data_IF_205485520449
#
_entry.id   IF_205485520449
#
_cell.length_a   1.000
_cell.length_b   1.000
_cell.length_c   1.000
_cell.angle_alpha   90.00
_cell.angle_beta   90.00
_cell.angle_gamma   90.00
#
_symmetry.space_group_name_H-M   'P 1'
#
loop_
_entity.id
_entity.type
_entity.pdbx_description
1 polymer ?
#
# COMPACT_ATOMS: atom_id res chain seq x y z
N UNK A 1 4.85 -9.54 23.78
CA UNK A 1 4.57 -8.06 23.60
C UNK A 1 3.23 -7.78 23.63
N UNK A 2 2.70 -6.77 24.40
CA UNK A 2 1.31 -6.21 24.31
C UNK A 2 1.68 -4.20 23.27
N UNK A 3 1.26 -5.02 22.55
CA UNK A 3 1.04 -3.59 21.60
C UNK A 3 -0.12 -2.76 20.68
N UNK A 4 -0.28 -1.81 21.23
CA UNK A 4 -1.03 -0.77 20.36
C UNK A 4 -1.18 -0.49 19.03
N UNK A 5 -1.71 -0.82 18.22
CA UNK A 5 -1.70 -0.10 17.22
C UNK A 5 -2.93 0.53 17.18
N UNK A 6 -2.29 2.30 16.16
CA UNK A 6 -3.25 3.25 16.49
C UNK A 6 -3.76 3.61 15.11
N UNK A 7 -4.68 3.67 14.25
CA UNK A 7 -5.18 4.37 13.39
C UNK A 7 -6.27 5.13 13.09
N UNK A 8 -6.33 6.14 12.40
CA UNK A 8 -7.70 7.01 12.57
C UNK A 8 -8.02 7.26 10.64
N UNK A 9 -9.03 7.31 10.42
CA UNK A 9 -10.11 7.29 9.15
C UNK A 9 -11.10 7.05 8.90
N UNK A 10 -11.78 7.86 7.72
CA UNK A 10 -13.05 8.02 7.79
C UNK A 10 -13.57 6.99 6.62
N UNK A 11 -12.60 6.20 6.42
CA UNK A 11 -12.87 5.02 5.15
C UNK A 11 -11.92 3.91 5.56
N UNK A 12 -12.21 2.62 5.53
CA UNK A 12 -11.21 1.70 4.79
C UNK A 12 -10.61 1.77 3.71
N UNK A 13 -9.51 2.12 3.22
CA UNK A 13 -8.12 1.89 2.89
C UNK A 13 -6.93 1.16 2.59
N UNK A 14 -6.10 1.79 1.80
CA UNK A 14 -4.72 0.61 2.13
C UNK A 14 -3.97 0.63 3.31
N UNK A 15 -4.28 2.05 4.35
CA UNK A 15 -3.51 2.06 5.41
C UNK A 15 -4.25 1.14 6.26
N UNK A 16 -5.55 1.66 6.40
CA UNK A 16 -6.10 0.15 7.28
C UNK A 16 -6.50 -1.00 7.38
N UNK A 17 -6.27 -1.05 5.93
CA UNK A 17 -6.03 -2.46 5.52
C UNK A 17 -4.60 -3.38 6.12
N UNK A 18 -3.03 -2.27 5.64
CA UNK A 18 -2.39 -3.11 6.14
C UNK A 18 -2.05 -3.10 7.69
N UNK A 19 -2.80 -2.23 8.33
CA UNK A 19 -2.93 -2.17 9.42
C UNK A 19 -4.02 -3.78 10.06
N UNK A 20 -4.80 -4.19 9.25
CA UNK A 20 -5.63 -4.97 9.78
C UNK A 20 -4.90 -6.67 9.49
N UNK A 21 -4.17 -6.82 8.24
CA UNK A 21 -3.35 -7.65 8.09
C UNK A 21 -2.40 -7.51 8.63
N UNK A 22 -1.11 -6.65 9.25
CA UNK A 22 -0.27 -6.96 9.62
C UNK A 22 -0.51 -7.29 11.42
N UNK A 23 -2.13 -6.80 12.28
CA UNK A 23 -2.04 -6.90 13.16
C UNK A 23 -3.00 -8.54 13.89
N UNK A 24 -3.97 -9.05 12.21
CA UNK A 24 -3.87 -10.46 12.09
C UNK A 24 -2.82 -11.34 12.61
N UNK A 25 -1.70 -11.42 11.79
CA UNK A 25 -0.62 -12.47 11.86
C UNK A 25 0.24 -11.63 12.97
N UNK A 26 0.69 -10.76 13.51
CA UNK A 26 1.01 -10.30 15.21
C UNK A 26 0.56 -11.03 16.35
N UNK A 27 -1.09 -10.94 15.98
CA UNK A 27 -2.12 -11.82 17.08
C UNK A 27 -1.75 -12.79 17.48
N UNK A 28 -1.27 -13.58 16.36
CA UNK A 28 -1.05 -14.77 16.57
C UNK A 28 0.29 -15.08 17.84
N UNK A 29 1.28 -14.21 17.97
CA UNK A 29 2.05 -14.93 19.22
C UNK A 29 1.84 -13.32 20.38
N UNK A 30 1.69 -12.36 19.96
CA UNK A 30 1.40 -11.27 21.15
C UNK A 30 0.06 -10.81 21.07
N UNK A 31 -0.29 -10.20 22.23
CA UNK A 31 -1.44 -9.15 22.87
C UNK A 31 -1.23 -7.65 21.66
N UNK A 32 -2.17 -7.98 21.02
CA UNK A 32 -2.63 -6.94 19.93
C UNK A 32 -3.74 -6.12 20.26
N UNK A 33 -3.90 -4.67 20.42
CA UNK A 33 -5.32 -4.20 20.52
C UNK A 33 -5.08 -2.87 19.27
N UNK A 34 -6.23 -2.83 18.75
CA UNK A 34 -6.31 -1.75 17.50
C UNK A 34 -7.14 -0.43 18.18
N UNK A 35 -6.73 0.28 18.45
CA UNK A 35 -6.75 1.62 18.76
C UNK A 35 -7.18 2.84 17.47
N UNK A 36 -8.65 2.50 17.34
CA UNK A 36 -9.35 3.03 15.85
C UNK A 36 -10.69 3.67 16.03
N UNK A 37 -11.27 4.51 15.19
CA UNK A 37 -12.47 5.45 15.14
C UNK A 37 -13.55 4.44 14.51
N UNK A 38 -14.89 4.66 14.95
CA UNK A 38 -16.08 4.14 15.02
C UNK A 38 -15.83 3.22 13.34
N UNK A 39 -16.21 4.45 12.58
CA UNK A 39 -15.92 3.71 10.96
C UNK A 39 -15.30 3.16 10.30
N UNK A 40 -14.11 2.34 11.13
CA UNK A 40 -13.45 1.23 10.96
C UNK A 40 -13.17 0.24 11.39
N UNK A 41 -14.03 0.32 12.93
CA UNK A 41 -13.49 -0.29 13.67
C UNK A 41 -14.29 -2.26 13.54
N UNK A 42 -15.24 -1.96 12.56
CA UNK A 42 -15.56 -3.25 12.26
C UNK A 42 -14.89 -4.18 11.59
N UNK A 43 -13.94 -3.52 10.81
CA UNK A 43 -12.68 -4.28 10.11
C UNK A 43 -12.16 -5.24 10.56
N UNK A 44 -12.12 -4.73 12.27
CA UNK A 44 -10.91 -5.38 13.27
C UNK A 44 -11.60 -7.00 13.47
N UNK A 45 -12.23 -7.77 13.31
CA UNK A 45 -12.83 -8.76 13.86
C UNK A 45 -12.30 -9.93 14.46
N UNK A 46 -10.42 -9.61 15.10
CA UNK A 46 -9.79 -11.02 15.56
C UNK A 46 -9.30 -10.54 16.57
N UNK A 47 -9.24 -9.42 16.60
CA UNK A 47 -8.44 -8.21 17.99
C UNK A 47 -8.78 -7.26 18.43
N UNK A 48 -8.60 -7.20 19.95
CA UNK A 48 -9.42 -6.49 20.79
C UNK A 48 -9.48 -4.82 19.91
N UNK A 49 -10.65 -4.81 20.13
CA UNK A 49 -10.39 -2.73 19.46
C UNK A 49 -10.91 -2.07 20.61
N UNK A 50 -10.22 -0.44 20.78
CA UNK A 50 -10.75 0.25 21.40
C UNK A 50 -10.90 1.55 20.56
N UNK A 51 -12.36 2.00 20.71
CA UNK A 51 -13.33 2.99 20.13
C UNK A 51 -12.85 3.93 20.34
N UNK A 52 -11.95 4.58 19.53
CA UNK A 52 -12.15 6.67 19.72
C UNK A 52 -13.00 7.23 18.89
N UNK A 53 -12.53 8.41 19.16
CA UNK A 53 -13.68 9.86 18.32
C UNK A 53 -12.24 10.12 17.30
N UNK A 54 -12.69 10.26 15.88
CA UNK A 54 -11.45 10.23 14.98
C UNK A 54 -11.21 12.05 14.77
N UNK A 55 -10.24 12.28 16.11
CA UNK A 55 -9.87 13.57 16.56
C UNK A 55 -8.91 14.22 15.72
N UNK A 56 -9.06 15.63 15.85
CA UNK A 56 -8.21 16.26 15.45
C UNK A 56 -6.84 16.44 15.94
N UNK A 57 -6.00 16.98 15.18
CA UNK A 57 -3.99 16.78 15.72
C UNK A 57 -4.03 17.63 16.82
N UNK A 58 -4.57 18.97 17.18
CA UNK A 58 -5.07 19.81 18.47
C UNK A 58 -6.17 19.47 19.38
N UNK A 59 -7.40 18.57 19.35
CA UNK A 59 -8.10 18.22 20.17
C UNK A 59 -7.69 17.96 21.33
N UNK A 60 -7.73 19.18 22.27
CA UNK A 60 -6.93 18.62 24.02
C UNK A 60 -8.12 17.36 24.49
N UNK A 61 -9.77 17.61 24.25
CA UNK A 61 -10.09 16.20 25.21
C UNK A 61 -10.10 15.04 24.19
N UNK A 62 -9.50 15.20 23.36
CA UNK A 62 -9.21 13.61 22.26
C UNK A 62 -8.15 13.35 23.15
N UNK A 63 -7.16 14.18 23.41
CA UNK A 63 -5.80 13.60 23.66
C UNK A 63 -5.77 13.03 24.65
N UNK A 64 -6.59 13.76 26.10
CA UNK A 64 -7.10 13.32 27.10
C UNK A 64 -7.89 12.08 26.86
N UNK A 65 -8.49 11.90 26.36
CA UNK A 65 -9.47 10.45 26.18
C UNK A 65 -8.27 9.45 25.80
N UNK A 66 -7.72 9.98 24.81
CA UNK A 66 -6.51 8.73 24.34
C UNK A 66 -5.35 8.51 25.13
N UNK A 67 -5.05 9.78 26.65
CA UNK A 67 -3.89 9.50 27.42
C UNK A 67 -5.22 7.86 28.43
N UNK A 68 -6.10 8.37 28.83
CA UNK A 68 -6.97 7.58 29.62
C UNK A 68 -6.54 6.27 29.21
N UNK A 69 -7.54 5.89 28.03
CA UNK A 69 -7.24 4.44 27.01
C UNK A 69 -5.92 3.95 27.19
N UNK A 70 -4.82 4.93 26.68
CA UNK A 70 -3.43 4.37 26.90
C UNK A 70 -2.37 3.89 28.40
N UNK A 71 -3.57 4.30 29.13
CA UNK A 71 -3.00 4.16 30.78
C UNK A 71 -4.05 2.40 31.06
N UNK A 72 -5.34 2.52 30.97
CA UNK A 72 -5.92 1.31 30.90
C UNK A 72 -5.33 0.10 30.03
N UNK A 73 -4.75 0.31 29.17
CA UNK A 73 -4.08 -0.41 28.04
C UNK A 73 -2.93 -1.20 28.34
N UNK A 74 -2.08 0.03 29.32
CA UNK A 74 -0.28 0.19 28.94
C UNK A 74 0.33 -1.04 28.30
N UNK A 75 0.44 -0.40 27.18
CA UNK A 75 1.07 -1.24 26.14
C UNK A 75 2.79 -1.15 25.97
N UNK A 76 3.34 -2.11 25.66
CA UNK A 76 4.46 -2.49 25.68
C UNK A 76 5.59 -1.61 24.54
N UNK A 77 4.22 -1.28 23.48
CA UNK A 77 5.09 -0.88 22.34
C UNK A 77 3.12 0.31 21.38
N UNK A 78 3.62 1.57 21.25
CA UNK A 78 2.74 2.44 20.56
C UNK A 78 2.91 2.05 18.80
N UNK A 79 2.09 1.54 18.58
CA UNK A 79 2.64 1.87 16.85
C UNK A 79 1.37 2.95 15.92
N UNK A 80 1.80 3.94 15.61
CA UNK A 80 0.94 4.66 14.54
C UNK A 80 1.07 4.95 13.19
N UNK A 81 -0.04 5.03 12.58
CA UNK A 81 0.09 4.54 10.98
C UNK A 81 -0.06 6.04 10.73
N UNK A 82 0.63 6.69 9.81
CA UNK A 82 0.34 8.00 8.92
C UNK A 82 0.66 9.31 10.03
N UNK A 83 0.87 10.94 9.47
CA UNK A 83 1.11 11.57 9.86
C UNK A 83 0.41 12.10 11.37
N UNK A 84 -1.01 11.71 10.86
CA UNK A 84 -2.24 12.35 11.93
C UNK A 84 -2.10 11.61 12.94
N UNK A 85 -1.84 10.25 13.32
CA UNK A 85 -1.96 9.59 14.31
C UNK A 85 -0.43 9.50 15.01
N UNK A 86 0.72 9.56 14.21
CA UNK A 86 1.99 10.00 14.93
C UNK A 86 1.71 11.29 15.53
N UNK A 87 1.32 12.44 15.46
CA UNK A 87 1.32 13.85 15.70
C UNK A 87 0.77 13.55 16.81
N UNK A 88 -0.52 12.72 16.83
CA UNK A 88 -1.49 12.73 18.12
C UNK A 88 -0.47 11.75 19.38
N UNK A 89 -0.09 11.04 19.08
CA UNK A 89 1.27 10.34 19.71
C UNK A 89 2.07 11.01 20.48
N UNK A 90 2.67 11.85 19.48
CA UNK A 90 4.01 12.54 19.82
C UNK A 90 3.22 13.80 20.61
N UNK A 91 2.03 13.83 20.55
CA UNK A 91 1.31 14.88 21.39
C UNK A 91 1.46 14.23 22.86
N UNK A 92 0.90 13.06 23.39
CA UNK A 92 0.70 12.55 24.20
C UNK A 92 1.09 11.84 25.08
N UNK A 93 2.74 11.57 24.63
CA UNK A 93 3.93 11.35 25.00
C UNK A 93 4.23 12.82 25.81
N UNK A 94 4.15 13.52 25.69
CA UNK A 94 4.58 15.15 26.77
C UNK A 94 4.12 15.00 28.43
N UNK A 95 2.47 13.94 28.38
CA UNK A 95 2.13 14.09 29.62
C UNK A 95 2.13 12.00 30.18
N UNK A 96 2.91 11.09 29.67
CA UNK A 96 2.52 9.62 30.06
C UNK A 96 4.24 9.09 28.70
N UNK A 97 5.01 8.18 29.73
CA UNK A 97 6.03 7.54 29.12
C UNK A 97 5.13 6.39 28.38
N UNK A 98 5.84 6.77 26.95
CA UNK A 98 5.41 5.15 26.46
C UNK A 98 6.21 5.07 25.27
N UNK A 99 6.36 3.79 24.86
CA UNK A 99 7.40 3.66 23.22
C UNK A 99 6.54 4.09 22.47
N UNK A 100 7.37 4.74 21.07
CA UNK A 100 6.43 4.64 20.13
C UNK A 100 7.44 4.57 19.18
N UNK A 101 6.58 3.53 17.95
CA UNK A 101 7.14 3.42 16.40
C UNK A 101 5.64 3.99 15.80
N UNK A 102 6.16 4.51 14.51
CA UNK A 102 5.46 5.03 13.73
C UNK A 102 5.74 4.43 12.25
N UNK A 103 4.94 4.39 11.57
CA UNK A 103 4.95 3.69 10.27
C UNK A 103 4.74 5.08 8.69
N UNK A 104 5.59 5.09 8.29
CA UNK A 104 5.30 6.00 6.81
C UNK A 104 5.24 5.22 5.40
N UNK A 105 3.09 5.19 5.15
CA UNK A 105 3.05 4.48 3.98
C UNK A 105 2.88 5.30 3.15
N UNK A 106 3.52 6.53 2.88
CA UNK A 106 4.01 7.65 1.49
C UNK A 106 4.97 8.54 1.87
N UNK A 107 5.09 8.83 0.41
CA UNK A 107 6.09 10.01 0.49
C UNK A 107 5.26 11.34 0.65
N UNK A 108 5.84 12.00 1.89
CA UNK A 108 4.76 13.33 2.19
C UNK A 108 5.98 14.60 2.24
N UNK A 109 5.36 15.53 1.68
CA UNK A 109 5.94 16.98 1.82
C UNK A 109 6.58 17.30 3.35
N UNK A 110 5.99 16.95 4.33
CA UNK A 110 6.04 17.31 5.61
C UNK A 110 6.42 16.11 6.96
N UNK A 111 7.93 15.60 6.78
CA UNK A 111 8.55 14.94 7.47
C UNK A 111 8.74 14.86 8.73
N UNK A 112 9.40 15.98 9.38
CA UNK A 112 9.23 16.55 10.91
C UNK A 112 8.40 15.63 11.86
N UNK A 113 7.14 15.27 11.63
CA UNK A 113 6.41 14.57 12.59
C UNK A 113 6.85 13.33 13.00
N UNK A 114 7.79 12.57 12.09
CA UNK A 114 8.22 11.44 12.51
C UNK A 114 9.40 11.41 12.89
N UNK A 115 10.04 12.38 12.75
CA UNK A 115 11.65 12.45 14.05
C UNK A 115 11.37 12.80 15.79
N UNK A 116 9.97 12.06 15.95
CA UNK A 116 9.66 12.61 17.54
C UNK A 116 9.80 11.27 17.71
N UNK A 117 8.93 10.38 17.00
CA UNK A 117 8.73 8.69 17.62
C UNK A 117 10.43 8.30 17.84
N UNK A 118 10.15 6.79 18.67
CA UNK A 118 11.36 6.29 18.68
C UNK A 118 12.46 5.56 18.11
N UNK A 119 11.62 5.01 16.88
CA UNK A 119 11.76 3.93 15.74
C UNK A 119 10.66 4.99 14.62
N UNK A 120 11.20 4.73 13.40
CA UNK A 120 10.41 5.17 12.37
C UNK A 120 10.43 3.42 11.67
N UNK A 121 9.20 3.00 10.43
CA UNK A 121 9.46 2.11 9.73
C UNK A 121 8.96 3.29 8.01
N UNK A 122 9.76 3.14 7.71
CA UNK A 122 9.56 3.17 5.92
C UNK A 122 8.98 2.17 4.94
N UNK A 123 7.48 2.32 4.36
CA UNK A 123 7.09 1.45 3.16
C UNK A 123 8.01 1.10 2.20
N UNK A 124 8.77 1.85 1.71
CA UNK A 124 9.84 1.76 0.78
C UNK A 124 10.73 2.37 0.88
N UNK A 125 12.32 2.46 -0.08
CA UNK A 125 13.33 2.80 -0.05
C UNK A 125 13.26 4.66 -0.49
N UNK A 126 12.07 4.78 -1.40
CA UNK A 126 12.16 6.18 -2.00
C UNK A 126 11.53 6.27 -0.43
N UNK A 127 10.60 5.83 0.35
CA UNK A 127 10.17 6.96 1.62
C UNK A 127 11.20 7.13 2.09
N UNK A 128 12.09 5.92 2.62
CA UNK A 128 13.35 6.06 3.53
C UNK A 128 13.70 7.56 3.61
N UNK A 129 14.44 7.82 2.07
CA UNK A 129 15.27 8.58 1.64
C UNK A 129 14.44 10.10 1.41
N UNK A 130 13.30 9.62 1.44
CA UNK A 130 12.74 10.91 1.79
C UNK A 130 12.62 11.55 3.61
N UNK A 131 12.76 10.76 4.56
CA UNK A 131 12.74 11.09 5.67
C UNK A 131 14.37 11.69 6.49
N UNK A 132 13.95 12.38 7.31
CA UNK A 132 15.44 12.89 7.54
C UNK A 132 15.48 12.30 9.18
N UNK A 133 15.16 11.52 9.57
CA UNK A 133 15.48 10.50 10.69
C UNK A 133 16.29 9.22 9.97
N UNK A 134 15.99 8.32 11.34
CA UNK A 134 17.14 7.55 10.81
C UNK A 134 15.45 6.42 11.41
N UNK A 135 15.15 5.17 10.16
CA UNK A 135 14.35 4.23 9.42
C UNK A 135 14.81 3.18 9.38
N UNK A 136 13.64 1.95 9.96
CA UNK A 136 13.70 0.78 9.11
C UNK A 136 13.04 0.94 7.71
N UNK A 137 13.53 -0.30 7.28
CA UNK A 137 12.91 -0.46 5.56
C UNK A 137 11.75 -1.51 5.91
N UNK A 138 10.93 -1.66 5.80
CA UNK A 138 9.44 -2.62 5.76
C UNK A 138 8.89 -2.42 4.92
N UNK A 139 8.84 -3.01 3.95
CA UNK A 139 8.05 -3.14 3.02
C UNK A 139 6.76 -3.39 2.65
N UNK A 140 5.98 -3.28 1.93
CA UNK A 140 4.42 -3.67 1.67
C UNK A 140 4.92 -5.03 1.17
N UNK A 141 4.03 -6.18 1.00
CA UNK A 141 3.91 -7.56 0.97
C UNK A 141 2.21 -7.31 0.37
N UNK A 142 2.11 -8.97 -0.44
CA UNK A 142 1.31 -9.49 -1.62
C UNK A 142 0.06 -9.49 -0.15
N UNK A 143 -1.12 -9.64 -0.92
CA UNK A 143 -2.39 -10.48 -0.29
C UNK A 143 -2.44 -11.72 0.22
N UNK A 144 -2.30 -11.99 1.77
CA UNK A 144 -2.43 -13.28 2.33
C UNK A 144 -3.37 -13.74 2.05
N UNK A 145 -4.46 -13.69 1.35
CA UNK A 145 -5.56 -14.38 1.22
C UNK A 145 -5.21 -14.95 -0.37
N UNK A 146 -4.09 -14.32 -1.30
CA UNK A 146 -4.56 -14.86 -2.84
C UNK A 146 -4.28 -16.14 -2.19
N UNK A 147 -4.53 -16.93 -3.96
CA UNK A 147 -4.03 -18.39 -3.58
C UNK A 147 -3.29 -18.67 -4.37
N UNK A 148 -2.22 -19.85 -3.91
CA UNK A 148 -0.69 -19.70 -4.25
C UNK A 148 -0.81 -20.37 -6.25
N UNK A 149 -1.80 -20.63 -6.50
CA UNK A 149 -1.97 -20.73 -8.02
C UNK A 149 -3.50 -20.16 -8.62
N UNK A 150 -3.10 -19.90 -9.74
CA UNK A 150 -4.95 -19.51 -10.80
C UNK A 150 -4.04 -20.01 -11.99
N UNK A 151 -5.43 -20.00 -12.64
CA UNK A 151 -5.83 -20.90 -13.90
C UNK A 151 -6.25 -19.72 -15.36
N UNK A 152 -4.61 -18.96 -15.57
CA UNK A 152 -4.66 -17.74 -16.51
C UNK A 152 -4.73 -17.96 -17.78
N UNK A 153 -5.71 -17.27 -17.94
CA UNK A 153 -6.58 -17.74 -19.26
C UNK A 153 -6.08 -16.43 -20.52
N UNK A 154 -5.56 -15.23 -20.12
CA UNK A 154 -4.36 -13.95 -20.33
C UNK A 154 -5.37 -13.76 -21.63
N UNK A 155 -6.32 -13.36 -21.65
CA UNK A 155 -7.37 -12.69 -22.27
C UNK A 155 -7.25 -10.95 -22.65
N UNK A 156 -6.80 -10.39 -21.56
CA UNK A 156 -6.32 -8.60 -21.71
C UNK A 156 -5.05 -8.50 -20.66
N UNK A 157 -5.16 -6.92 -21.15
CA UNK A 157 -3.91 -6.30 -19.95
C UNK A 157 -4.54 -5.43 -18.89
N UNK A 158 -4.05 -5.61 -17.94
CA UNK A 158 -5.05 -5.34 -16.36
C UNK A 158 -4.00 -4.15 -16.04
N UNK A 159 -4.70 -3.19 -15.12
CA UNK A 159 -4.18 -2.13 -14.19
C UNK A 159 -5.63 -1.66 -13.24
N UNK A 160 -4.94 -1.86 -12.10
CA UNK A 160 -5.49 -1.38 -10.87
C UNK A 160 -5.19 -0.41 -9.89
N UNK A 161 -6.45 0.19 -9.79
CA UNK A 161 -6.04 0.89 -8.82
C UNK A 161 -7.54 2.26 -8.98
N UNK A 162 -7.79 3.30 -7.50
CA UNK A 162 -8.29 4.37 -7.82
C UNK A 162 -8.24 5.69 -8.58
N UNK A 163 -9.37 5.99 -9.72
CA UNK A 163 -9.30 6.73 -10.37
C UNK A 163 -8.35 8.32 -10.22
N UNK A 164 -7.48 8.51 -10.06
CA UNK A 164 -7.13 9.43 -9.37
C UNK A 164 -5.71 10.17 -10.49
N UNK A 165 -5.18 11.67 -10.56
CA UNK A 165 -4.39 11.71 -11.48
C UNK A 165 -2.95 10.97 -11.08
N UNK A 166 -2.37 10.53 -9.66
CA UNK A 166 -1.44 10.20 -9.29
C UNK A 166 -0.86 8.86 -9.72
N UNK A 167 -2.37 7.83 -10.34
CA UNK A 167 -2.34 6.45 -10.69
C UNK A 167 -1.56 7.09 -12.23
N UNK A 168 -1.72 8.39 -13.10
CA UNK A 168 -1.70 7.48 -14.20
C UNK A 168 -2.37 6.99 -15.18
N UNK A 169 -3.34 6.77 -15.24
CA UNK A 169 -4.24 6.01 -16.38
C UNK A 169 -4.71 6.88 -17.47
N UNK A 170 -4.14 8.12 -17.49
CA UNK A 170 -4.96 9.65 -18.67
C UNK A 170 -3.70 9.02 -19.25
N UNK A 171 -2.07 8.60 -19.05
CA UNK A 171 -0.94 8.60 -19.35
C UNK A 171 -1.31 6.91 -20.44
N UNK A 172 -1.77 6.36 -19.85
CA UNK A 172 -1.71 4.79 -20.50
C UNK A 172 -3.16 4.66 -21.52
N UNK A 173 -4.38 5.32 -21.01
CA UNK A 173 -4.88 5.60 -22.26
C UNK A 173 -3.88 6.23 -23.38
N UNK A 174 -3.80 7.41 -23.21
CA UNK A 174 -2.80 8.13 -24.19
C UNK A 174 -1.61 6.93 -25.05
N UNK A 175 -1.27 6.04 -24.13
CA UNK A 175 0.01 5.32 -24.77
C UNK A 175 -0.40 4.42 -25.48
N UNK A 176 -2.07 3.70 -25.05
CA UNK A 176 -2.77 2.69 -25.88
C UNK A 176 -2.95 3.15 -27.22
N UNK A 177 -2.58 4.18 -27.99
CA UNK A 177 -2.72 4.83 -29.72
C UNK A 177 -2.37 3.81 -30.47
N UNK A 178 -2.91 2.84 -31.05
CA UNK A 178 -2.24 2.34 -31.92
C UNK A 178 -1.69 0.37 -31.30
N UNK A 179 -2.22 0.58 -29.60
CA UNK A 179 -2.24 -0.65 -29.03
C UNK A 179 -3.07 -1.73 -29.23
N UNK A 180 -2.90 -3.01 -30.30
CA UNK A 180 -3.88 -3.99 -30.56
C UNK A 180 -4.41 -5.04 -29.86
N UNK A 181 -4.25 -4.50 -28.39
CA UNK A 181 -4.94 -5.69 -27.34
C UNK A 181 -5.97 -4.65 -26.45
N UNK A 182 -6.95 -5.59 -25.97
CA UNK A 182 -7.53 -5.19 -24.79
C UNK A 182 -7.28 -4.75 -23.64
N UNK A 183 -7.22 -3.93 -22.77
CA UNK A 183 -6.52 -3.01 -21.66
C UNK A 183 -8.24 -3.06 -20.68
N UNK A 184 -8.16 -3.41 -19.62
CA UNK A 184 -9.05 -3.58 -18.35
C UNK A 184 -8.70 -2.67 -17.42
N UNK A 185 -8.93 -1.45 -17.01
CA UNK A 185 -8.62 -0.55 -15.83
C UNK A 185 -10.09 -1.07 -14.45
N UNK A 186 -9.65 -1.31 -13.62
CA UNK A 186 -10.09 -1.86 -12.39
C UNK A 186 -9.97 -0.45 -11.25
N UNK A 187 -11.11 -0.12 -10.97
CA UNK A 187 -11.27 1.14 -9.91
C UNK A 187 -12.08 2.20 -9.97
N UNK A 188 -12.44 2.73 -9.05
CA UNK A 188 -13.64 4.08 -8.96
C UNK A 188 -12.80 5.36 -8.32
N UNK A 189 -12.98 6.27 -8.79
CA UNK A 189 -12.54 7.52 -8.49
C UNK A 189 -12.71 8.91 -9.25
N UNK A 190 -12.57 10.55 -8.87
CA UNK A 190 -12.96 11.26 -9.38
C UNK A 190 -12.53 11.81 -10.93
N UNK A 191 -12.02 10.76 -11.35
CA UNK A 191 -11.60 11.36 -13.09
C UNK A 191 -11.92 10.62 -13.98
N UNK A 192 -12.99 9.28 -13.42
CA UNK A 192 -13.89 8.39 -13.94
C UNK A 192 -14.43 8.91 -15.16
N UNK A 193 -14.97 10.32 -15.58
CA UNK A 193 -15.35 10.50 -16.30
C UNK A 193 -14.70 11.05 -17.49
N UNK A 194 -13.56 12.12 -16.62
CA UNK A 194 -12.39 12.44 -17.69
C UNK A 194 -11.45 11.35 -18.64
N UNK A 195 -11.55 10.26 -17.92
CA UNK A 195 -11.04 9.36 -18.90
C UNK A 195 -11.82 8.89 -19.90
N UNK A 196 -12.97 7.92 -19.86
CA UNK A 196 -13.69 8.24 -20.79
C UNK A 196 -14.20 8.36 -21.92
N UNK A 197 -13.98 10.17 -21.54
CA UNK A 197 -13.94 11.09 -22.70
C UNK A 197 -12.46 10.82 -23.66
N UNK A 198 -11.58 10.60 -22.87
CA UNK A 198 -10.23 10.45 -23.26
C UNK A 198 -10.24 9.26 -24.19
N UNK A 199 -10.69 8.24 -23.59
CA UNK A 199 -11.08 6.72 -24.04
C UNK A 199 -11.94 7.17 -25.69
N UNK A 200 -13.08 7.79 -25.66
CA UNK A 200 -13.87 8.39 -26.97
C UNK A 200 -12.89 9.24 -27.19
N UNK A 201 -12.73 10.66 -27.08
CA UNK A 201 -11.55 10.97 -27.88
C UNK A 201 -10.47 10.53 -28.92
N UNK A 202 -9.54 9.32 -28.01
CA UNK A 202 -8.68 8.75 -29.24
C UNK A 202 -9.55 7.39 -29.63
N UNK A 203 -10.98 7.00 -30.14
CA UNK A 203 -10.89 5.70 -30.58
C UNK A 203 -11.34 4.91 -30.25
N UNK A 204 -11.05 4.59 -28.57
CA UNK A 204 -10.26 3.28 -27.94
C UNK A 204 -11.28 2.46 -26.98
N UNK A 205 -12.33 3.01 -27.43
CA UNK A 205 -13.43 2.17 -26.94
C UNK A 205 -13.85 0.77 -27.05
N UNK A 206 -13.50 0.25 -28.24
CA UNK A 206 -13.07 -1.16 -28.30
C UNK A 206 -11.91 -2.10 -27.84
N UNK A 207 -10.88 -1.14 -27.51
CA UNK A 207 -9.70 -1.80 -26.85
C UNK A 207 -10.20 -1.76 -25.19
N UNK A 208 -10.54 -0.64 -24.65
CA UNK A 208 -10.15 -0.07 -22.92
C UNK A 208 -11.71 0.42 -22.33
N UNK A 209 -11.55 -0.87 -21.56
CA UNK A 209 -12.99 -0.87 -20.06
C UNK A 209 -12.52 -0.38 -19.20
N UNK A 210 -13.16 0.82 -18.27
CA UNK A 210 -12.78 1.00 -17.01
C UNK A 210 -14.12 0.24 -16.94
N UNK A 211 -13.87 -0.66 -15.28
CA UNK A 211 -14.91 -1.28 -14.99
C UNK A 211 -15.10 -0.96 -13.26
N UNK A 212 -15.89 -0.71 -12.32
CA UNK A 212 -15.48 -0.74 -10.73
C UNK A 212 -14.74 -1.11 -10.43
N UNK A 213 -14.55 -0.51 -8.83
CA UNK A 213 -13.61 -1.12 -8.26
C UNK A 213 -14.84 -2.09 -7.49
N UNK A 214 -13.93 -3.63 -6.98
CA UNK A 214 -14.59 -4.98 -6.78
C UNK A 214 -13.63 -4.70 -5.14
N UNK A 215 -14.16 -5.96 -4.34
CA UNK A 215 -13.28 -6.46 -3.18
C UNK A 215 -12.25 -7.48 -3.67
N UNK A 216 -11.40 -7.63 -2.92
CA UNK A 216 -10.22 -8.58 -3.41
C UNK A 216 -10.65 -9.87 -3.37
N UNK A 217 -11.24 -10.26 -3.09
CA UNK A 217 -11.80 -11.68 -3.62
C UNK A 217 -12.31 -11.39 -5.06
N UNK A 218 -12.95 -10.66 -5.35
CA UNK A 218 -13.16 -10.11 -6.77
C UNK A 218 -12.07 -9.65 -7.53
N UNK A 219 -10.97 -9.48 -7.12
CA UNK A 219 -10.05 -9.22 -7.67
C UNK A 219 -9.12 -10.40 -8.37
N UNK A 220 -9.42 -11.55 -7.75
CA UNK A 220 -8.88 -12.59 -8.17
C UNK A 220 -9.62 -13.31 -9.74
N UNK A 221 -10.82 -12.94 -10.17
CA UNK A 221 -10.48 -13.23 -11.49
C UNK A 221 -10.38 -12.11 -12.38
N UNK A 222 -10.17 -11.33 -12.12
CA UNK A 222 -9.73 -10.27 -12.72
C UNK A 222 -7.87 -10.84 -13.24
N UNK A 223 -7.04 -11.33 -12.37
CA UNK A 223 -5.75 -11.87 -12.07
C UNK A 223 -5.68 -13.17 -13.22
N UNK A 224 -6.50 -13.48 -13.24
CA UNK A 224 -7.02 -15.09 -13.69
C UNK A 224 -7.23 -15.22 -15.02
N UNK A 225 -7.47 -13.75 -15.72
CA UNK A 225 -7.40 -13.32 -17.16
C UNK A 225 -6.58 -12.29 -17.39
N UNK A 226 -5.55 -11.63 -16.81
CA UNK A 226 -4.98 -10.72 -17.12
C UNK A 226 -3.65 -11.37 -17.92
N UNK A 227 -3.01 -11.13 -19.06
CA UNK A 227 -1.97 -11.22 -19.48
C UNK A 227 -0.87 -10.58 -19.00
N UNK A 228 -1.12 -9.43 -19.02
CA UNK A 228 0.12 -8.70 -18.51
C UNK A 228 -0.77 -7.48 -17.30
N UNK A 229 -0.04 -7.29 -16.02
CA UNK A 229 -0.18 -5.99 -15.47
C UNK A 229 0.73 -4.82 -15.43
N UNK A 230 0.07 -3.55 -15.84
CA UNK A 230 0.92 -2.39 -15.73
C UNK A 230 0.73 -1.19 -14.94
N UNK A 231 1.54 -0.54 -14.22
CA UNK A 231 1.64 0.17 -13.43
C UNK A 231 1.50 1.23 -14.15
N UNK A 232 0.93 2.39 -14.10
CA UNK A 232 1.35 3.54 -14.74
C UNK A 232 1.40 5.36 -13.81
N UNK A 233 1.50 4.55 -12.48
CA UNK A 233 1.67 5.36 -11.81
C UNK A 233 2.68 6.63 -11.68
N UNK A 234 2.22 8.13 -11.62
CA UNK A 234 3.24 8.76 -10.93
C UNK A 234 4.02 9.15 -9.76
N UNK A 235 3.53 8.59 -9.04
CA UNK A 235 3.74 8.46 -7.77
C UNK A 235 3.33 7.23 -6.90
N UNK A 236 4.01 6.37 -6.13
CA UNK A 236 3.54 5.51 -5.22
C UNK A 236 4.80 5.26 -4.25
N UNK A 237 3.80 4.86 -3.54
CA UNK A 237 4.83 3.76 -1.98
C UNK A 237 5.28 2.67 -2.16
N UNK A 238 4.49 1.93 -2.74
CA UNK A 238 4.67 0.57 -2.76
C UNK A 238 3.85 0.08 -3.47
N UNK A 239 3.35 -0.39 -5.02
CA UNK A 239 2.13 -0.40 -5.71
C UNK A 239 1.84 -2.48 -5.03
N UNK A 240 1.02 -2.33 -4.49
CA UNK A 240 0.78 -3.98 -3.82
C UNK A 240 0.11 -4.98 -5.15
N UNK A 241 -0.56 -3.92 -5.87
CA UNK A 241 -1.31 -4.79 -6.74
C UNK A 241 -0.15 -5.39 -7.67
N UNK A 242 1.11 -4.87 -7.99
CA UNK A 242 2.34 -5.22 -8.55
C UNK A 242 2.75 -6.61 -7.83
N UNK A 243 2.85 -6.46 -6.50
CA UNK A 243 3.14 -7.80 -6.08
C UNK A 243 2.37 -8.68 -5.74
N UNK A 244 0.94 -8.85 -5.83
CA UNK A 244 -0.29 -9.59 -6.33
C UNK A 244 -0.03 -10.44 -7.70
N UNK A 245 0.26 -9.59 -8.71
CA UNK A 245 0.72 -9.72 -9.81
C UNK A 245 1.33 -11.03 -10.07
N UNK A 246 2.54 -10.13 -9.89
CA UNK A 246 3.75 -11.25 -9.61
C UNK A 246 3.83 -12.23 -8.84
N UNK A 247 3.09 -12.55 -7.71
CA UNK A 247 3.04 -13.51 -6.72
C UNK A 247 1.83 -14.29 -7.61
N UNK A 248 1.41 -14.01 -8.33
CA UNK A 248 -0.05 -15.29 -8.85
C UNK A 248 0.75 -15.10 -10.55
N UNK A 249 2.13 -14.81 -10.63
CA UNK A 249 3.03 -15.56 -11.69
C UNK A 249 2.33 -14.80 -13.10
N UNK A 250 1.83 -13.85 -12.78
CA UNK A 250 1.23 -12.22 -13.78
C UNK A 250 2.80 -11.44 -13.72
N UNK A 251 3.31 -11.32 -15.59
CA UNK A 251 4.40 -10.28 -15.72
C UNK A 251 3.60 -8.90 -15.47
N UNK A 252 4.62 -8.36 -14.84
CA UNK A 252 4.58 -6.38 -14.74
C UNK A 252 5.62 -5.90 -15.62
N UNK A 253 4.72 -4.49 -15.97
CA UNK A 253 6.15 -3.58 -16.26
C UNK A 253 5.24 -2.15 -15.36
N UNK A 254 6.02 -1.82 -15.40
CA UNK A 254 5.69 -0.51 -14.13
C UNK A 254 6.58 0.83 -14.76
N UNK A 255 5.86 2.02 -14.58
CA UNK A 255 6.69 3.42 -13.58
C UNK A 255 7.78 2.99 -12.89
N UNK A 256 8.65 3.53 -13.05
CA UNK A 256 9.50 3.43 -11.53
C UNK A 256 9.05 4.25 -10.47
N UNK A 257 8.26 3.96 -9.75
CA UNK A 257 7.94 3.73 -8.59
C UNK A 257 7.65 2.93 -7.02
N UNK A 258 7.86 3.99 -6.04
CA UNK A 258 7.67 2.86 -5.18
C UNK A 258 9.04 1.81 -4.70
N UNK A 259 8.96 1.12 -4.67
CA UNK A 259 9.77 -0.56 -4.67
C UNK A 259 10.41 -0.81 -6.32
N UNK A 260 9.52 -0.59 -7.46
CA UNK A 260 9.81 -1.10 -8.83
C UNK A 260 10.86 -1.52 -8.82
N UNK A 261 11.95 -0.45 -8.91
CA UNK A 261 13.58 -0.48 -9.44
C UNK A 261 13.90 -1.49 -8.67
N UNK A 262 13.43 -1.64 -7.48
CA UNK A 262 14.16 -2.69 -6.66
C UNK A 262 13.90 -4.63 -7.12
N UNK A 263 12.56 -4.51 -7.79
CA UNK A 263 11.88 -5.63 -8.16
C UNK A 263 12.62 -6.27 -9.82
N UNK A 264 11.60 -5.05 -10.46
CA UNK A 264 12.22 -5.22 -12.12
C UNK A 264 12.93 -4.38 -12.17
N UNK A 265 14.05 -5.52 -13.59
CA UNK A 265 15.18 -4.56 -14.26
C UNK A 265 14.81 -3.06 -14.84
N UNK A 266 16.01 -2.26 -15.24
CA UNK A 266 15.61 -1.02 -15.81
C UNK A 266 14.73 -1.34 -17.24
N UNK A 267 14.62 -2.16 -17.82
CA UNK A 267 14.51 -2.44 -19.21
C UNK A 267 12.70 -2.45 -18.83
N UNK A 268 12.32 -3.07 -17.91
CA UNK A 268 10.62 -3.21 -17.58
C UNK A 268 9.92 -1.94 -16.98
N UNK A 269 10.71 -1.36 -16.68
CA UNK A 269 10.59 0.15 -15.90
C UNK A 269 10.55 1.94 -16.85
N UNK A 270 9.48 2.64 -17.08
CA UNK A 270 9.22 3.67 -17.66
C UNK A 270 9.52 4.92 -16.41
N UNK A 271 9.88 5.83 -17.20
CA UNK A 271 10.13 6.79 -16.23
C UNK A 271 8.49 7.59 -15.92
N UNK A 272 8.32 7.90 -14.36
CA UNK A 272 6.82 8.25 -14.07
C UNK A 272 6.67 9.88 -14.81
N UNK A 273 5.48 10.00 -14.88
CA UNK A 273 4.77 11.27 -15.54
C UNK A 273 5.55 11.54 -17.22
N UNK A 274 6.04 10.42 -18.06
CA UNK A 274 6.52 10.21 -19.11
C UNK A 274 5.97 9.77 -20.37
N UNK A 275 4.74 9.93 -20.58
CA UNK A 275 3.77 9.39 -22.09
C UNK A 275 4.93 8.98 -22.97
N UNK A 276 6.09 9.10 -23.45
CA UNK A 276 7.18 8.54 -24.49
C UNK A 276 7.30 7.44 -23.98
N UNK A 277 8.05 8.00 -22.76
CA UNK A 277 8.96 6.18 -21.90
C UNK A 277 7.65 5.16 -21.54
N UNK A 278 6.44 5.73 -21.15
CA UNK A 278 5.27 4.85 -21.08
C UNK A 278 5.03 3.67 -22.28
N UNK A 279 5.10 4.41 -23.57
CA UNK A 279 4.63 4.07 -24.51
C UNK A 279 5.80 3.60 -25.21
N UNK A 280 6.82 3.94 -25.00
CA UNK A 280 8.07 3.12 -25.91
C UNK A 280 8.05 1.47 -25.05
N UNK A 281 7.81 1.83 -23.21
CA UNK A 281 7.80 0.73 -22.32
C UNK A 281 6.75 -0.72 -22.90
N UNK A 282 5.91 -0.03 -23.22
CA UNK A 282 4.09 -1.13 -23.65
C UNK A 282 4.57 -1.53 -24.98
N UNK A 283 5.04 -0.57 -26.08
CA UNK A 283 5.72 -1.16 -27.66
C UNK A 283 6.51 -1.86 -27.55
N UNK A 284 6.96 -2.24 -26.46
CA UNK A 284 8.35 -3.02 -26.54
C UNK A 284 7.75 -4.75 -25.77
N UNK A 285 7.14 -4.34 -24.96
CA UNK A 285 6.41 -5.61 -24.35
C UNK A 285 5.08 -5.94 -23.91
N UNK A 286 4.40 -5.38 -24.43
CA UNK A 286 3.26 -5.73 -25.13
C UNK A 286 2.73 -7.29 -25.58
N UNK A 287 3.77 -7.45 -26.77
CA UNK A 287 3.32 -8.57 -27.67
C UNK A 287 4.47 -9.82 -27.17
N UNK A 288 5.22 -9.13 -25.80
CA UNK A 288 6.63 -10.54 -26.37
C UNK A 288 5.95 -11.45 -24.85
N UNK A 289 6.18 -12.64 -25.05
CA UNK A 289 6.73 -13.55 -23.74
C UNK A 289 7.63 -13.19 -23.01
N UNK A 290 7.04 -12.88 -21.46
CA UNK A 290 7.97 -12.27 -20.90
C UNK A 290 8.08 -13.57 -19.53
N UNK A 291 9.48 -14.11 -19.25
CA UNK A 291 9.91 -15.09 -18.46
C UNK A 291 10.35 -13.80 -17.32
N UNK A 292 9.70 -13.96 -15.86
CA UNK A 292 9.74 -13.63 -15.04
C UNK A 292 9.96 -14.39 -13.77
N UNK A 293 10.56 -15.75 -14.51
CA UNK A 293 9.77 -16.88 -13.24
C UNK A 293 11.16 -16.05 -11.57
N UNK A 294 12.00 -16.06 -12.10
CA UNK A 294 13.24 -15.47 -11.11
C UNK A 294 12.57 -14.22 -10.13
N UNK A 295 11.70 -13.71 -10.61
CA UNK A 295 11.10 -12.48 -9.73
C UNK A 295 9.62 -12.96 -9.31
N UNK A 296 9.26 -13.99 -9.95
CA UNK A 296 7.61 -14.50 -9.11
C UNK A 296 8.49 -15.19 -7.72
N UNK A 297 9.06 -16.12 -7.80
CA UNK A 297 9.75 -16.73 -6.80
C UNK A 297 10.52 -15.44 -5.99
N UNK A 298 11.00 -14.58 -6.29
CA UNK A 298 11.72 -13.63 -5.06
C UNK A 298 10.52 -12.96 -4.36
N UNK A 299 9.42 -12.55 -4.88
CA UNK A 299 8.58 -11.89 -4.64
C UNK A 299 7.38 -12.77 -3.35
N UNK A 300 7.68 -14.18 -4.13
CA UNK A 300 6.89 -15.12 -3.43
C UNK A 300 7.42 -14.96 -1.83
N UNK A 301 8.59 -15.36 -1.50
CA UNK A 301 9.52 -15.61 -0.54
C UNK A 301 10.03 -13.91 0.45
N UNK A 302 10.17 -12.80 -0.20
CA UNK A 302 10.49 -12.19 -0.10
C UNK A 302 9.59 -10.50 0.59
N UNK A 303 8.14 -10.69 -0.40
CA UNK A 303 7.25 -10.16 0.14
C UNK A 303 5.76 -10.52 0.21
N UNK A 304 6.59 -11.08 1.51
CA UNK A 304 5.21 -12.36 2.56
C UNK A 304 4.85 -11.44 3.36
N UNK A 305 3.80 -11.57 4.08
CA UNK A 305 2.98 -10.93 5.58
C UNK A 305 3.81 -11.38 6.24
N UNK A 306 4.35 -12.46 6.43
CA UNK A 306 5.31 -13.46 7.64
C UNK A 306 6.59 -12.63 7.66
N UNK A 307 7.51 -12.40 6.66
CA UNK A 307 8.66 -11.76 6.58
C UNK A 307 8.59 -10.47 6.83
N UNK A 308 7.39 -9.51 6.53
CA UNK A 308 7.10 -8.18 6.75
C UNK A 308 7.22 -7.90 8.47
N UNK A 309 6.28 -9.24 8.81
CA UNK A 309 6.05 -8.90 10.45
C UNK A 309 6.84 -8.86 11.06
N UNK A 310 8.19 -10.35 10.85
CA UNK A 310 9.45 -10.14 11.81
C UNK A 310 9.90 -8.94 11.29
N UNK A 311 10.02 -8.28 11.02
CA UNK A 311 10.75 -7.01 10.53
C UNK A 311 10.33 -6.07 11.09
N UNK A 312 8.73 -6.27 11.46
CA UNK A 312 8.49 -5.20 12.21
C UNK A 312 8.39 -5.28 13.57
N UNK A 313 8.73 -7.07 14.03
CA UNK A 313 8.45 -7.49 15.16
C UNK A 313 9.95 -6.93 16.09
N UNK A 314 10.98 -7.40 14.88
CA UNK A 314 12.47 -6.38 15.44
C UNK A 314 12.44 -5.15 16.21
N UNK A 315 11.84 -4.47 15.06
CA UNK A 315 12.14 -2.87 15.49
C UNK A 315 11.35 -2.94 17.16
N UNK A 316 10.47 -3.46 17.42
CA UNK A 316 9.99 -3.61 18.65
C UNK A 316 10.82 -4.21 19.44
N UNK A 317 11.18 -5.34 19.83
CA UNK A 317 12.01 -5.60 20.35
C UNK A 317 13.81 -4.96 20.39
N UNK A 318 13.88 -4.78 19.20
CA UNK A 318 15.04 -3.44 19.99
C UNK A 318 14.92 -2.42 20.27
N UNK A 319 14.05 -1.99 20.23
CA UNK A 319 13.30 -0.57 21.45
C UNK A 319 13.04 -0.95 22.55
N UNK A 320 12.43 -2.14 22.84
CA UNK A 320 12.44 -2.73 23.92
C UNK A 320 13.76 -2.72 24.98
N UNK A 321 14.90 -3.77 24.52
CA UNK A 321 16.23 -4.02 24.66
C UNK A 321 17.22 -2.67 24.92
N UNK A 322 16.61 -1.74 24.24
CA UNK A 322 17.47 -0.43 24.45
C UNK A 322 16.97 0.35 25.56
N UNK A 323 16.10 -0.24 26.68
CA UNK A 323 15.44 1.07 27.58
C UNK A 323 15.66 0.54 29.23
#
# INVERSE_FOLDING_TARGET
MKIAHYVLSSTFAGIEQHVQELTDIQGRDNEIIVICNQSISHHYTNIEVKVVENISRRSIFGILSLILVLRNIRPDIVHSHGSKTTSIINSVRRFIKLRHVASVHGIKSKTKVYNKAHRVIAGSQKIQDSLKTDSSLVENWWHPSLPENINNTAEYVLAIGRLEPVKGFDLLIESWVNVNKKLLIVGDGPEHSKLNSLIDKHGLGDFITITPSVSKEGLIEYYQKASLLIVSSRREGGPRVALEALYLHIPVISTNVGHMSQILPQELLAEPDNLESLKSLIDNWIDRSMSQESIFEYIAEEYSIDKASKKVLSVYEDLLSKS
#
